data_IF_928099081460
#
_entry.id   IF_928099081460
#
_cell.length_a   1.000
_cell.length_b   1.000
_cell.length_c   1.000
_cell.angle_alpha   90.00
_cell.angle_beta   90.00
_cell.angle_gamma   90.00
#
_symmetry.space_group_name_H-M   'P 1'
#
loop_
_entity.id
_entity.type
_entity.pdbx_description
1 polymer ?
#
# COMPACT_ATOMS: atom_id res chain seq x y z
N UNK A 1 -26.24 -15.36 -8.30
CA UNK A 1 -24.48 -14.64 -7.95
C UNK A 1 -23.78 -13.62 -9.01
N UNK A 2 -24.14 -13.84 -9.82
CA UNK A 2 -24.06 -12.77 -11.51
C UNK A 2 -24.52 -11.29 -10.83
N UNK A 3 -25.65 -11.34 -10.90
CA UNK A 3 -26.62 -9.75 -10.45
C UNK A 3 -26.10 -8.79 -9.10
N UNK A 4 -25.47 -10.11 -8.10
CA UNK A 4 -25.03 -9.38 -6.81
C UNK A 4 -23.44 -8.76 -7.28
N UNK A 5 -22.39 -9.44 -8.17
CA UNK A 5 -21.31 -8.82 -8.60
C UNK A 5 -21.51 -7.69 -9.20
N UNK A 6 -22.61 -7.84 -10.10
CA UNK A 6 -22.89 -6.46 -11.25
C UNK A 6 -23.27 -5.51 -10.40
N UNK A 7 -24.10 -5.78 -9.12
CA UNK A 7 -24.78 -4.66 -8.50
C UNK A 7 -23.17 -3.89 -7.66
N UNK A 8 -22.36 -4.56 -7.32
CA UNK A 8 -20.98 -4.39 -6.32
C UNK A 8 -20.13 -3.83 -7.24
N UNK A 9 -19.88 -4.19 -8.52
CA UNK A 9 -19.28 -3.51 -9.24
C UNK A 9 -19.73 -2.50 -9.53
N UNK A 10 -21.00 -2.32 -9.94
CA UNK A 10 -21.47 -0.75 -10.27
C UNK A 10 -21.42 0.43 -8.95
N UNK A 11 -21.63 -0.42 -8.16
CA UNK A 11 -21.12 1.13 -6.57
C UNK A 11 -19.87 0.79 -6.49
N UNK A 12 -19.15 0.21 -6.76
CA UNK A 12 -17.32 -0.25 -6.55
C UNK A 12 -16.61 0.74 -7.72
N UNK A 13 -17.49 1.06 -9.15
CA UNK A 13 -17.24 2.33 -10.10
C UNK A 13 -17.62 3.30 -9.40
N UNK A 14 -18.78 3.94 -9.03
CA UNK A 14 -19.00 4.95 -8.36
C UNK A 14 -17.92 5.28 -7.57
N UNK A 15 -17.48 4.87 -6.36
CA UNK A 15 -16.85 4.92 -5.48
C UNK A 15 -15.57 4.82 -5.88
N UNK A 16 -15.23 4.25 -6.84
CA UNK A 16 -13.47 4.96 -7.11
C UNK A 16 -13.05 6.04 -7.88
N UNK A 17 -14.50 5.93 -9.00
CA UNK A 17 -14.51 7.42 -9.74
C UNK A 17 -14.81 8.54 -8.50
N UNK A 18 -15.23 8.70 -7.71
CA UNK A 18 -15.51 9.55 -6.56
C UNK A 18 -14.58 9.75 -5.93
N UNK A 19 -12.74 9.40 -6.20
CA UNK A 19 -11.43 9.56 -5.59
C UNK A 19 -10.58 8.47 -6.14
N UNK A 20 -10.21 8.85 -7.34
CA UNK A 20 -9.22 7.82 -7.84
C UNK A 20 -7.84 7.51 -7.50
N UNK A 21 -7.37 8.63 -6.38
CA UNK A 21 -6.13 8.64 -5.42
C UNK A 21 -6.51 7.52 -4.13
N UNK A 22 -7.56 7.48 -4.04
CA UNK A 22 -8.08 6.09 -2.44
C UNK A 22 -8.41 4.91 -3.81
N UNK A 23 -7.54 4.18 -4.14
CA UNK A 23 -6.97 2.66 -4.11
C UNK A 23 -7.92 1.49 -3.36
N UNK A 24 -7.63 1.80 -2.10
CA UNK A 24 -8.12 1.28 -0.77
C UNK A 24 -9.33 0.31 -1.33
N UNK A 25 -10.51 1.35 -1.74
CA UNK A 25 -11.87 1.18 -1.55
C UNK A 25 -12.57 0.30 -2.65
N UNK A 26 -11.56 0.42 -3.71
CA UNK A 26 -11.54 -0.03 -4.43
C UNK A 26 -10.91 -1.78 -4.53
N UNK A 27 -9.83 -1.03 -4.31
CA UNK A 27 -9.38 -2.90 -3.75
C UNK A 27 -10.55 -3.71 -2.73
N UNK A 28 -10.65 -3.41 -1.68
CA UNK A 28 -11.64 -3.79 -0.68
C UNK A 28 -12.69 -4.14 -1.73
N UNK A 29 -13.30 -3.44 -2.80
CA UNK A 29 -14.47 -3.99 -3.29
C UNK A 29 -14.12 -5.18 -4.42
N UNK A 30 -12.86 -5.06 -4.75
CA UNK A 30 -12.11 -6.49 -5.82
C UNK A 30 -12.20 -8.05 -4.44
N UNK A 31 -11.96 -7.98 -3.62
CA UNK A 31 -11.34 -8.83 -2.74
C UNK A 31 -12.76 -9.04 -2.52
N UNK A 32 -13.69 -8.59 -2.22
CA UNK A 32 -15.38 -8.86 -1.95
C UNK A 32 -15.71 -9.83 -2.75
N UNK A 33 -15.80 -9.04 -4.29
CA UNK A 33 -16.37 -9.92 -5.63
C UNK A 33 -15.24 -11.19 -5.51
N UNK A 34 -14.03 -11.29 -5.65
CA UNK A 34 -13.26 -12.72 -4.87
C UNK A 34 -13.99 -13.66 -4.23
N UNK A 35 -13.88 -13.41 -3.05
CA UNK A 35 -14.70 -14.31 -1.83
C UNK A 35 -16.02 -14.02 -1.99
N UNK A 36 -16.78 -13.62 -3.28
CA UNK A 36 -18.38 -14.02 -3.74
C UNK A 36 -18.15 -14.98 -4.48
N UNK A 37 -16.76 -14.79 -5.75
CA UNK A 37 -16.89 -15.85 -6.99
C UNK A 37 -15.82 -17.22 -6.15
N UNK A 38 -15.17 -17.38 -5.06
CA UNK A 38 -14.79 -18.23 -4.50
C UNK A 38 -15.46 -18.86 -3.43
N UNK A 39 -16.28 -18.01 -3.14
CA UNK A 39 -17.71 -18.94 -1.85
C UNK A 39 -18.75 -19.67 -3.20
N UNK A 40 -18.83 -18.83 -3.89
CA UNK A 40 -19.50 -19.79 -5.30
C UNK A 40 -19.20 -20.83 -6.18
N UNK A 41 -17.99 -20.92 -6.38
CA UNK A 41 -17.34 -21.75 -7.26
C UNK A 41 -17.07 -23.33 -5.68
N UNK A 42 -17.32 -23.30 -4.68
CA UNK A 42 -16.93 -24.07 -3.96
C UNK A 42 -18.35 -24.75 -3.66
N UNK A 43 -19.45 -24.07 -3.57
CA UNK A 43 -21.01 -24.71 -3.72
C UNK A 43 -20.93 -24.74 -4.94
N UNK A 44 -20.78 -24.73 -6.09
CA UNK A 44 -21.15 -25.53 -7.32
C UNK A 44 -19.86 -26.58 -7.16
N UNK A 45 -19.31 -27.26 -6.50
CA UNK A 45 -18.10 -28.45 -6.87
C UNK A 45 -16.67 -28.34 -7.71
N UNK A 46 -16.30 -26.73 -7.83
CA UNK A 46 -15.60 -26.97 -8.50
C UNK A 46 -13.89 -26.97 -7.22
N UNK A 47 -13.20 -27.80 -7.96
CA UNK A 47 -12.24 -28.17 -6.73
C UNK A 47 -11.26 -27.00 -7.09
N UNK A 48 -10.28 -26.80 -5.97
CA UNK A 48 -9.12 -25.17 -5.99
C UNK A 48 -8.08 -25.69 -6.82
N UNK A 49 -7.86 -26.68 -7.42
CA UNK A 49 -6.83 -26.85 -8.34
C UNK A 49 -6.91 -26.76 -9.73
N UNK A 50 -8.37 -26.27 -10.01
CA UNK A 50 -8.49 -25.95 -11.84
C UNK A 50 -8.08 -24.78 -11.76
N UNK A 51 -7.73 -23.68 -11.35
CA UNK A 51 -7.59 -21.93 -11.48
C UNK A 51 -5.94 -22.04 -11.52
N UNK A 52 -5.34 -22.72 -10.51
CA UNK A 52 -3.97 -22.15 -10.93
C UNK A 52 -3.08 -23.23 -12.52
N UNK A 53 -3.86 -23.68 -12.81
CA UNK A 53 -3.15 -24.06 -14.12
C UNK A 53 -3.25 -23.82 -15.12
N UNK A 54 -3.91 -22.81 -15.37
CA UNK A 54 -5.12 -22.17 -16.57
C UNK A 54 -4.30 -21.63 -17.30
N UNK A 55 -3.61 -20.56 -17.38
CA UNK A 55 -3.27 -19.66 -18.35
C UNK A 55 -2.89 -19.83 -20.18
N UNK A 56 -2.09 -21.29 -19.92
CA UNK A 56 -1.56 -22.08 -21.40
C UNK A 56 -2.34 -23.54 -21.72
N UNK A 57 -3.19 -23.78 -20.24
CA UNK A 57 -3.73 -25.13 -20.47
C UNK A 57 -5.37 -24.65 -21.59
N UNK A 58 -5.83 -23.25 -20.94
CA UNK A 58 -7.23 -22.79 -21.41
C UNK A 58 -7.00 -22.63 -23.06
N UNK A 59 -5.55 -22.35 -23.79
CA UNK A 59 -5.24 -21.98 -24.89
C UNK A 59 -5.69 -23.03 -25.59
N UNK A 60 -5.05 -24.51 -25.16
CA UNK A 60 -5.42 -25.66 -26.19
C UNK A 60 -6.74 -26.44 -25.83
N UNK A 61 -7.17 -26.04 -24.37
CA UNK A 61 -8.88 -26.58 -24.16
C UNK A 61 -9.63 -25.34 -24.59
N UNK A 62 -10.38 -25.05 -26.08
CA UNK A 62 -11.08 -24.02 -26.65
C UNK A 62 -12.44 -24.67 -26.14
N UNK A 63 -12.92 -23.48 -24.67
CA UNK A 63 -13.97 -24.27 -24.58
C UNK A 63 -14.03 -23.24 -23.40
N UNK A 64 -14.41 -21.86 -23.80
CA UNK A 64 -14.88 -20.38 -22.74
C UNK A 64 -15.88 -21.33 -21.55
N UNK A 65 -15.47 -21.14 -20.61
CA UNK A 65 -15.88 -21.86 -19.20
C UNK A 65 -16.42 -20.22 -18.86
N UNK A 66 -17.57 -19.39 -19.47
CA UNK A 66 -18.54 -18.46 -19.20
C UNK A 66 -19.19 -19.00 -18.31
N UNK A 67 -18.41 -18.78 -16.86
CA UNK A 67 -19.31 -19.32 -15.41
C UNK A 67 -20.71 -19.21 -15.35
N UNK A 68 -21.68 -19.75 -15.40
CA UNK A 68 -22.89 -20.00 -15.56
C UNK A 68 -23.27 -19.58 -13.79
N UNK A 69 -23.26 -17.90 -13.32
CA UNK A 69 -23.66 -17.41 -12.30
C UNK A 69 -25.30 -17.77 -11.99
N UNK A 70 -25.90 -18.80 -12.57
CA UNK A 70 -27.66 -18.45 -12.49
C UNK A 70 -27.87 -19.65 -11.97
N UNK A 71 -27.48 -20.32 -10.46
CA UNK A 71 -27.72 -21.11 -9.86
C UNK A 71 -27.90 -20.35 -8.63
N UNK A 72 -28.92 -20.44 -8.01
CA UNK A 72 -29.10 -19.98 -6.43
C UNK A 72 -28.91 -20.85 -5.69
N UNK A 73 -28.04 -20.36 -4.64
CA UNK A 73 -27.38 -21.18 -3.47
C UNK A 73 -27.92 -20.83 -2.17
N UNK A 74 -28.70 -20.67 -0.92
CA UNK A 74 -29.55 -19.97 0.04
C UNK A 74 -28.37 -19.99 0.33
N UNK A 75 -27.53 -20.88 1.47
CA UNK A 75 -26.47 -20.69 2.22
C UNK A 75 -25.52 -19.71 1.30
N UNK A 76 -25.13 -19.35 0.38
CA UNK A 76 -24.02 -18.52 -0.07
C UNK A 76 -23.95 -17.30 0.89
N UNK A 77 -24.78 -16.65 0.56
CA UNK A 77 -25.45 -15.21 1.77
C UNK A 77 -24.71 -15.17 3.48
N UNK A 78 -25.09 -16.45 3.49
CA UNK A 78 -24.35 -16.91 5.03
C UNK A 78 -23.00 -16.67 5.22
N UNK A 79 -22.24 -17.64 3.48
CA UNK A 79 -20.80 -17.82 3.83
C UNK A 79 -20.14 -16.57 3.69
N UNK A 80 -20.96 -15.69 2.48
CA UNK A 80 -20.08 -14.72 1.83
C UNK A 80 -20.02 -13.80 3.12
N UNK A 81 -21.27 -13.47 4.62
CA UNK A 81 -21.46 -13.03 5.34
C UNK A 81 -20.32 -12.92 6.06
N UNK A 82 -20.22 -14.23 6.70
CA UNK A 82 -19.03 -14.81 8.10
C UNK A 82 -17.41 -14.48 6.96
N UNK A 83 -17.08 -15.16 5.69
CA UNK A 83 -16.01 -14.61 5.34
C UNK A 83 -15.85 -13.21 5.12
N UNK A 84 -16.28 -12.19 4.83
CA UNK A 84 -16.31 -10.91 5.08
C UNK A 84 -16.20 -10.58 6.71
N UNK A 85 -16.47 -10.90 7.40
CA UNK A 85 -16.16 -10.72 9.22
C UNK A 85 -14.86 -11.60 8.94
N UNK A 86 -14.52 -12.18 8.82
CA UNK A 86 -13.14 -12.96 9.13
C UNK A 86 -12.06 -11.99 8.36
N UNK A 87 -12.48 -11.64 7.46
CA UNK A 87 -11.92 -10.07 6.15
C UNK A 87 -11.49 -8.94 7.47
N UNK A 88 -12.92 -8.78 8.22
CA UNK A 88 -12.72 -7.52 8.84
C UNK A 88 -12.03 -7.88 9.82
N UNK A 89 -11.90 -8.68 10.56
CA UNK A 89 -10.83 -9.53 12.11
C UNK A 89 -9.84 -9.40 11.24
N UNK A 90 -8.93 -9.81 10.12
CA UNK A 90 -7.67 -9.77 9.89
C UNK A 90 -7.16 -8.44 9.35
N UNK A 91 -8.14 -7.81 9.09
CA UNK A 91 -7.95 -5.84 8.76
C UNK A 91 -7.58 -5.12 10.14
N UNK A 92 -8.26 -5.88 11.41
CA UNK A 92 -8.31 -4.89 12.34
C UNK A 92 -7.16 -5.34 13.12
N UNK A 93 -6.56 -7.19 12.52
CA UNK A 93 -5.21 -7.10 13.58
C UNK A 93 -3.96 -7.00 12.75
N UNK A 94 -4.12 -6.32 11.53
CA UNK A 94 -2.98 -6.33 10.58
C UNK A 94 -1.85 -5.53 10.85
N UNK A 95 -1.55 -4.07 11.87
CA UNK A 95 -1.07 -3.07 12.52
C UNK A 95 -0.01 -4.05 13.53
N UNK A 96 -0.60 -5.11 14.26
CA UNK A 96 0.23 -5.63 15.31
C UNK A 96 0.93 -6.96 14.87
N UNK A 97 0.19 -7.26 13.56
CA UNK A 97 1.21 -8.66 12.69
C UNK A 97 2.11 -7.70 12.75
N UNK A 98 2.27 -6.56 11.69
CA UNK A 98 3.86 -5.82 11.27
C UNK A 98 4.20 -5.79 12.30
N UNK A 99 3.84 -5.09 13.64
CA UNK A 99 4.78 -4.38 14.55
C UNK A 99 5.35 -5.87 15.09
N UNK A 100 4.62 -7.06 15.23
CA UNK A 100 5.45 -8.07 16.00
C UNK A 100 6.83 -8.33 14.99
N UNK A 101 7.00 -8.36 14.09
CA UNK A 101 7.86 -8.59 13.04
C UNK A 101 9.21 -7.86 12.81
N UNK A 102 9.13 -6.43 14.31
CA UNK A 102 9.82 -5.57 13.90
C UNK A 102 11.40 -6.03 14.49
N UNK A 103 10.98 -6.64 15.57
CA UNK A 103 12.38 -7.42 16.23
C UNK A 103 13.31 -8.16 15.24
N UNK A 104 12.47 -8.55 14.22
CA UNK A 104 13.63 -9.82 13.21
C UNK A 104 14.37 -8.35 12.43
N UNK A 105 13.73 -7.19 12.05
CA UNK A 105 14.49 -6.04 11.52
C UNK A 105 15.41 -5.04 12.06
N UNK A 106 14.85 -4.83 13.12
CA UNK A 106 15.61 -3.71 13.87
C UNK A 106 16.48 -4.26 14.92
N UNK A 107 17.72 -3.88 14.43
CA UNK A 107 18.72 -4.06 15.74
C UNK A 107 19.10 -2.63 16.68
N UNK A 108 19.58 -2.93 18.03
CA UNK A 108 20.18 -2.01 18.87
C UNK A 108 21.30 -1.46 17.77
N UNK A 109 21.72 0.34 17.99
CA UNK A 109 22.45 1.15 17.56
C UNK A 109 22.57 1.02 16.16
N UNK A 110 21.13 0.91 15.61
CA UNK A 110 21.06 1.29 13.79
C UNK A 110 20.45 2.68 14.12
N UNK A 111 20.53 3.30 13.16
CA UNK A 111 20.17 4.61 12.64
C UNK A 111 19.15 4.41 11.24
N UNK A 112 17.95 4.49 11.77
CA UNK A 112 16.72 4.12 10.64
C UNK A 112 16.27 5.61 10.48
N UNK A 113 15.89 5.69 9.08
CA UNK A 113 15.11 7.04 8.30
C UNK A 113 13.82 6.58 7.78
N UNK A 114 13.18 7.08 7.93
CA UNK A 114 11.11 7.48 7.41
C UNK A 114 11.41 8.73 7.44
N UNK A 115 10.45 8.56 6.41
CA UNK A 115 9.63 10.23 5.68
C UNK A 115 8.03 10.27 6.55
N UNK A 116 7.76 10.99 6.48
CA UNK A 116 6.51 12.00 6.89
C UNK A 116 5.71 11.14 8.02
N UNK A 117 4.29 10.76 8.14
CA UNK A 117 3.86 9.86 9.05
C UNK A 117 3.21 8.68 8.51
N UNK A 118 3.35 7.53 9.31
CA UNK A 118 3.04 6.36 8.90
C UNK A 118 2.38 6.14 10.41
N UNK A 119 0.87 5.60 10.40
CA UNK A 119 0.61 4.78 11.78
C UNK A 119 1.18 2.99 11.94
N UNK A 120 1.63 2.56 10.56
CA UNK A 120 2.08 1.59 10.79
C UNK A 120 3.24 1.44 11.18
N UNK A 121 4.20 2.06 10.43
CA UNK A 121 5.59 2.47 10.79
C UNK A 121 5.46 3.05 12.19
N UNK A 122 5.01 3.86 13.04
CA UNK A 122 5.04 4.17 14.54
C UNK A 122 5.23 3.25 15.05
N UNK A 123 4.04 2.60 14.61
CA UNK A 123 3.39 1.20 16.05
C UNK A 123 5.12 -0.01 15.85
N UNK A 124 5.68 -0.25 14.40
CA UNK A 124 6.89 -0.86 13.78
C UNK A 124 8.03 -0.27 14.97
N UNK A 125 7.94 0.36 14.45
CA UNK A 125 8.84 1.24 15.74
C UNK A 125 9.11 1.39 17.04
N UNK A 126 8.03 1.82 17.88
CA UNK A 126 7.46 1.46 19.15
C UNK A 126 7.71 0.28 19.50
N UNK A 127 7.20 -0.93 18.90
CA UNK A 127 7.39 -2.45 19.20
C UNK A 127 8.61 -2.94 19.53
N UNK A 128 9.27 -2.21 18.52
CA UNK A 128 11.02 -2.50 18.77
C UNK A 128 11.76 -1.59 19.28
N UNK A 129 11.37 -0.64 20.06
CA UNK A 129 12.02 0.23 21.10
C UNK A 129 11.64 -0.11 22.49
N UNK A 130 10.61 -0.86 22.69
CA UNK A 130 10.34 -1.89 24.18
C UNK A 130 11.64 -2.62 24.41
N UNK A 131 11.98 -3.43 23.42
CA UNK A 131 13.30 -4.36 23.68
C UNK A 131 14.82 -3.76 23.04
N UNK A 132 14.94 -2.59 22.31
CA UNK A 132 15.96 -2.21 21.65
C UNK A 132 15.91 -1.04 21.64
N UNK A 133 17.45 -0.22 21.51
CA UNK A 133 17.75 1.22 21.50
C UNK A 133 18.46 1.73 20.29
N UNK A 134 17.84 2.19 19.63
CA UNK A 134 18.29 2.75 18.13
C UNK A 134 17.95 3.87 17.97
N UNK A 135 17.99 4.79 16.77
CA UNK A 135 18.49 6.14 16.67
C UNK A 135 17.14 6.47 15.38
N UNK A 136 16.05 7.21 15.14
CA UNK A 136 15.36 7.58 14.49
C UNK A 136 15.43 9.18 13.58
N UNK A 137 15.79 8.95 12.22
CA UNK A 137 15.99 10.24 11.54
C UNK A 137 14.75 10.07 11.07
N UNK A 138 13.72 11.22 11.46
CA UNK A 138 12.36 11.48 10.37
C UNK A 138 12.61 12.84 9.43
N UNK A 139 12.50 12.43 8.17
CA UNK A 139 12.08 13.61 7.29
C UNK A 139 10.68 14.01 7.35
N UNK A 140 10.48 15.32 7.49
CA UNK A 140 9.22 16.12 7.59
C UNK A 140 8.18 15.89 6.53
N UNK A 141 8.51 15.88 5.21
CA UNK A 141 7.54 15.62 4.39
C UNK A 141 7.01 16.85 4.05
N UNK A 142 7.10 17.94 4.12
CA UNK A 142 7.07 19.44 2.91
C UNK A 142 6.30 19.14 1.98
N UNK A 143 5.32 20.11 1.93
CA UNK A 143 5.07 20.99 2.73
C UNK A 143 4.15 20.90 4.09
N UNK A 144 3.28 19.93 4.12
CA UNK A 144 2.67 19.42 5.27
C UNK A 144 3.26 19.50 6.56
N UNK A 145 4.40 19.03 6.41
CA UNK A 145 5.43 18.73 7.89
C UNK A 145 4.69 17.48 8.70
N UNK A 146 3.98 16.47 7.76
CA UNK A 146 3.21 15.56 8.95
C UNK A 146 4.11 14.66 9.87
N UNK A 147 5.83 15.02 9.81
CA UNK A 147 6.70 13.56 9.85
C UNK A 147 7.16 14.42 11.54
N UNK A 148 6.50 15.68 11.73
CA UNK A 148 6.66 16.40 13.21
C UNK A 148 6.09 15.68 13.99
N UNK A 149 4.84 15.23 13.66
CA UNK A 149 3.83 14.56 14.73
C UNK A 149 4.26 13.12 15.20
N UNK A 150 4.95 12.48 14.01
CA UNK A 150 5.53 11.56 14.19
C UNK A 150 6.27 11.41 15.05
N UNK A 151 7.94 12.21 14.98
CA UNK A 151 8.87 12.33 15.75
C UNK A 151 8.56 12.95 17.38
N UNK A 152 7.79 13.54 17.45
CA UNK A 152 7.06 13.97 18.82
C UNK A 152 6.36 12.57 19.41
N UNK A 153 5.55 11.52 18.75
CA UNK A 153 5.01 10.44 19.29
C UNK A 153 6.29 9.59 19.54
N UNK A 154 7.31 9.56 18.39
CA UNK A 154 7.95 8.34 19.17
C UNK A 154 9.19 9.03 20.11
N UNK A 155 9.35 10.29 20.16
CA UNK A 155 9.99 11.01 21.59
C UNK A 155 9.34 10.91 22.62
N UNK A 156 8.13 10.67 22.46
CA UNK A 156 7.65 10.33 23.89
C UNK A 156 7.78 8.94 24.50
N UNK A 157 8.18 7.45 23.38
CA UNK A 157 8.67 6.61 23.72
C UNK A 157 9.51 6.18 24.12
N UNK A 158 10.49 6.96 23.99
CA UNK A 158 11.84 7.48 24.79
C UNK A 158 12.89 7.03 23.31
N UNK A 159 12.54 7.02 22.38
CA UNK A 159 13.11 6.85 21.06
C UNK A 159 14.08 7.80 20.70
N UNK A 160 15.31 7.76 20.32
CA UNK A 160 16.37 9.05 20.10
C UNK A 160 15.35 9.68 18.98
N UNK A 161 14.72 10.26 18.29
CA UNK A 161 14.34 11.67 16.98
C UNK A 161 15.01 12.69 16.90
N UNK A 162 15.64 12.53 15.46
CA UNK A 162 15.64 13.45 14.91
C UNK A 162 15.19 14.03 13.49
N UNK A 163 14.67 14.98 13.95
CA UNK A 163 13.34 15.65 12.71
C UNK A 163 14.54 16.37 11.71
N UNK A 164 14.48 15.71 10.48
CA UNK A 164 15.13 17.17 9.61
C UNK A 164 14.32 17.87 8.11
N UNK A 165 14.71 18.25 7.50
CA UNK A 165 14.37 19.30 6.51
C UNK A 165 14.14 17.96 4.80
N UNK A 166 13.61 17.66 3.97
CA UNK A 166 13.70 16.71 2.95
C UNK A 166 15.08 17.04 2.35
N UNK A 167 15.59 17.99 1.96
CA UNK A 167 16.74 19.12 1.21
C UNK A 167 17.89 18.16 2.04
N UNK A 168 18.01 17.79 3.43
CA UNK A 168 18.98 17.30 4.02
C UNK A 168 18.66 15.59 3.97
N UNK A 169 18.33 14.92 3.33
CA UNK A 169 17.80 13.67 2.83
C UNK A 169 18.97 13.27 2.75
N UNK A 170 19.81 13.54 1.28
CA UNK A 170 20.68 13.06 0.92
C UNK A 170 22.54 13.09 1.84
N UNK A 171 22.30 14.37 2.22
CA UNK A 171 23.39 14.76 3.06
C UNK A 171 23.52 13.38 4.16
N UNK A 172 22.53 13.21 4.76
CA UNK A 172 22.37 12.06 5.95
C UNK A 172 22.44 10.74 6.09
N UNK A 173 22.23 10.45 3.93
CA UNK A 173 22.01 8.89 4.26
C UNK A 173 23.21 8.26 4.27
N UNK A 174 24.33 8.80 3.96
CA UNK A 174 25.77 7.97 4.07
C UNK A 174 25.87 7.57 5.95
N UNK A 175 24.88 7.99 6.73
CA UNK A 175 24.93 7.37 8.38
C UNK A 175 23.64 6.64 8.29
N UNK A 176 22.79 6.37 7.83
CA UNK A 176 21.79 5.80 7.72
C UNK A 176 22.09 4.35 7.49
N UNK A 177 21.19 3.40 7.89
CA UNK A 177 21.49 1.76 8.29
C UNK A 177 20.23 1.25 7.21
N UNK A 178 19.17 1.65 8.00
CA UNK A 178 18.39 0.73 6.56
C UNK A 178 16.63 2.56 6.44
N UNK A 179 16.08 2.40 5.73
CA UNK A 179 15.50 3.17 5.07
C UNK A 179 14.03 2.33 5.78
N UNK A 180 13.19 2.89 6.26
CA UNK A 180 11.85 2.14 6.68
C UNK A 180 10.58 3.42 6.26
N UNK A 181 9.75 3.23 5.49
CA UNK A 181 8.53 3.46 4.96
C UNK A 181 7.54 3.21 4.86
N UNK A 182 6.05 4.03 4.97
CA UNK A 182 4.97 4.06 4.67
C UNK A 182 4.75 3.90 3.34
N UNK A 183 3.80 3.23 2.54
CA UNK A 183 3.68 3.64 1.76
C UNK A 183 1.34 3.58 1.86
N UNK A 184 1.18 4.57 0.40
CA UNK A 184 -0.07 5.15 0.23
C UNK A 184 -0.96 3.70 -0.29
N UNK A 185 -0.33 3.57 -1.33
CA UNK A 185 -0.68 1.88 -2.18
C UNK A 185 0.55 1.29 -2.67
N UNK A 186 -0.05 -0.06 -2.94
CA UNK A 186 1.30 -0.98 -3.82
C UNK A 186 0.57 -1.23 -5.48
N UNK A 187 1.00 -0.64 -6.26
CA UNK A 187 0.57 -1.63 -7.78
C UNK A 187 1.32 -2.60 -8.08
N UNK A 188 0.45 -3.11 -8.90
CA UNK A 188 0.77 -4.51 -9.40
C UNK A 188 2.08 -4.81 -9.98
N UNK A 189 3.06 -4.40 -10.37
CA UNK A 189 4.19 -3.62 -10.63
C UNK A 189 5.46 -4.00 -9.44
N UNK A 190 4.68 -3.94 -8.35
CA UNK A 190 5.54 -3.60 -6.84
C UNK A 190 5.87 -2.53 -7.00
N UNK A 191 5.56 -1.43 -7.64
CA UNK A 191 5.53 0.07 -7.68
C UNK A 191 5.34 0.78 -6.44
N UNK A 192 5.73 1.92 -5.91
CA UNK A 192 4.80 2.47 -4.83
C UNK A 192 4.02 3.56 -5.06
N UNK A 193 2.88 4.22 -4.72
CA UNK A 193 2.50 5.30 -4.53
C UNK A 193 2.77 5.66 -2.99
N UNK A 194 3.55 6.55 -2.82
CA UNK A 194 3.95 7.18 -1.25
C UNK A 194 3.99 8.89 -1.60
N UNK A 195 4.07 9.08 0.11
CA UNK A 195 4.00 10.89 0.39
C UNK A 195 5.20 11.57 -0.58
N UNK A 196 4.79 12.76 -1.06
CA UNK A 196 5.76 13.31 -1.62
C UNK A 196 7.22 13.70 -0.91
N UNK A 197 8.27 13.40 -1.92
CA UNK A 197 9.57 13.23 -1.70
C UNK A 197 10.43 11.23 -1.37
N UNK A 198 9.51 10.41 -1.46
CA UNK A 198 9.72 9.73 -0.92
C UNK A 198 10.51 8.67 -2.03
N UNK A 199 10.60 9.36 -3.60
CA UNK A 199 11.11 8.53 -4.54
C UNK A 199 12.69 9.24 -4.30
N UNK A 200 12.98 10.64 -3.90
CA UNK A 200 13.88 11.29 -3.99
C UNK A 200 14.69 10.70 -2.94
N UNK A 201 14.00 9.77 -1.49
CA UNK A 201 14.72 9.56 -0.64
C UNK A 201 14.94 7.85 -1.27
N UNK A 202 14.51 7.59 -1.71
CA UNK A 202 14.78 6.00 -2.15
C UNK A 202 15.90 5.68 -3.41
N UNK A 203 15.69 6.77 -4.04
CA UNK A 203 17.14 7.09 -4.89
C UNK A 203 17.90 7.39 -4.02
N UNK A 204 18.54 8.44 -3.08
CA UNK A 204 19.19 8.46 -2.30
C UNK A 204 19.72 6.86 -1.73
N UNK A 205 18.91 6.16 -1.53
CA UNK A 205 18.74 5.05 -0.41
C UNK A 205 19.78 3.87 -1.52
N UNK A 206 18.93 3.65 -2.47
CA UNK A 206 20.12 3.06 -3.47
C UNK A 206 21.20 3.85 -4.03
N UNK A 207 21.67 4.59 -3.80
CA UNK A 207 22.87 5.11 -4.15
C UNK A 207 23.88 5.14 -3.21
N UNK A 208 23.04 4.95 -1.85
CA UNK A 208 24.06 4.66 -0.28
C UNK A 208 23.70 3.27 -0.51
N UNK A 209 23.51 2.36 -1.25
CA UNK A 209 22.88 0.96 -0.97
C UNK A 209 22.27 0.45 0.05
N UNK A 210 21.48 1.45 1.32
CA UNK A 210 20.86 1.23 1.86
C UNK A 210 19.81 0.69 1.96
N UNK A 211 18.79 -0.31 2.04
CA UNK A 211 18.22 -1.23 2.17
C UNK A 211 16.78 -0.66 2.48
N UNK A 212 15.97 -0.60 1.19
CA UNK A 212 14.60 0.09 1.79
C UNK A 212 13.29 -0.87 2.30
N UNK A 213 13.17 -0.38 3.11
CA UNK A 213 11.85 -1.71 3.63
C UNK A 213 10.66 -0.86 3.48
N UNK A 214 9.59 -1.73 3.12
CA UNK A 214 8.20 -0.87 3.05
C UNK A 214 7.32 -1.47 4.07
N UNK A 215 6.87 -0.51 5.12
CA UNK A 215 5.95 -1.40 5.62
C UNK A 215 4.44 -1.27 4.92
N UNK A 216 3.79 -1.90 4.95
CA UNK A 216 2.33 -2.08 4.11
C UNK A 216 1.78 -2.78 4.44
N UNK A 217 0.39 -2.88 4.36
CA UNK A 217 -0.62 -4.00 4.96
C UNK A 217 -1.14 -4.25 3.22
N UNK A 218 -1.79 -5.37 3.48
CA UNK A 218 -2.21 -6.13 2.16
C UNK A 218 -3.49 -5.30 1.18
N UNK A 219 -4.14 -4.65 2.47
CA UNK A 219 -5.48 -3.89 1.78
C UNK A 219 -4.95 -3.15 0.89
N UNK A 220 -3.61 -2.44 1.05
CA UNK A 220 -2.76 -1.52 0.05
C UNK A 220 -2.39 -1.82 -1.01
N UNK A 221 -2.37 -3.27 -1.54
CA UNK A 221 -2.05 -3.61 -2.24
C UNK A 221 -3.11 -3.72 -3.76
N UNK A 222 -3.06 -3.03 -4.74
CA UNK A 222 -3.76 -2.69 -5.74
C UNK A 222 -3.81 -3.33 -7.13
N UNK A 223 -4.36 -3.73 -8.06
CA UNK A 223 -4.04 -4.21 -9.30
C UNK A 223 -3.76 -3.90 -10.81
N UNK A 224 -3.77 -1.90 -10.20
CA UNK A 224 -3.56 -1.15 -11.34
C UNK A 224 -2.46 -1.16 -11.83
N UNK A 225 -1.90 -0.94 -12.57
CA UNK A 225 -0.77 -0.90 -13.56
C UNK A 225 -0.77 0.66 -14.04
N UNK A 226 0.48 0.93 -13.73
CA UNK A 226 1.18 2.34 -13.76
C UNK A 226 1.08 2.57 -15.36
N UNK A 227 0.19 2.66 -16.36
CA UNK A 227 0.29 3.00 -17.68
C UNK A 227 0.28 4.62 -17.40
N UNK A 228 -0.08 5.12 -16.93
CA UNK A 228 -0.13 6.88 -17.07
C UNK A 228 0.48 7.51 -15.99
N UNK A 229 1.92 7.94 -15.90
CA UNK A 229 2.48 8.64 -14.75
C UNK A 229 1.46 9.05 -14.23
N UNK A 230 0.89 10.17 -15.11
CA UNK A 230 0.26 11.88 -14.55
C UNK A 230 -1.04 11.25 -13.63
N UNK A 231 -1.49 10.17 -13.40
CA UNK A 231 -2.96 9.74 -13.26
C UNK A 231 -2.81 10.09 -11.91
N UNK A 232 -1.56 9.25 -10.94
CA UNK A 232 -1.12 9.06 -9.95
C UNK A 232 -0.85 10.30 -9.00
N UNK A 233 -0.51 11.37 -9.50
CA UNK A 233 -0.29 12.42 -8.72
C UNK A 233 -1.65 12.99 -8.49
N UNK A 234 -1.91 12.86 -6.98
CA UNK A 234 -3.39 14.34 -6.72
C UNK A 234 -2.31 15.35 -5.98
N UNK A 235 -2.81 16.25 -6.95
CA UNK A 235 -2.40 17.67 -6.73
C UNK A 235 -3.14 18.08 -5.73
N UNK A 236 -3.28 19.62 -4.89
CA UNK A 236 -3.82 19.41 -3.64
C UNK A 236 -3.63 21.21 -3.77
N UNK A 237 -4.30 22.26 -2.95
CA UNK A 237 -4.27 23.64 -2.89
C UNK A 237 -2.89 24.22 -2.81
N UNK A 238 -1.95 24.83 -3.51
CA UNK A 238 -1.08 25.15 -3.44
C UNK A 238 -0.41 26.14 -2.17
N UNK A 239 -1.68 26.13 -1.76
CA UNK A 239 -1.56 27.21 -0.32
C UNK A 239 -0.62 27.03 0.51
N UNK A 240 -0.45 25.76 0.50
CA UNK A 240 0.81 25.17 1.69
C UNK A 240 2.22 25.29 1.36
N UNK A 241 2.31 25.72 -0.38
CA UNK A 241 3.66 25.83 -1.21
C UNK A 241 4.15 27.53 -0.95
N UNK A 242 3.16 27.91 -1.53
CA UNK A 242 2.68 29.56 -1.30
C UNK A 242 1.54 29.98 -1.21
N UNK A 243 1.73 30.57 0.50
CA UNK A 243 0.91 31.58 1.02
C UNK A 243 -0.22 32.65 -0.28
N UNK A 244 -1.39 32.36 0.34
CA UNK A 244 -2.49 32.91 -0.28
C UNK A 244 -1.98 35.00 -0.43
N UNK A 245 -1.26 35.13 0.76
CA UNK A 245 -1.02 36.72 1.15
C UNK A 245 0.22 37.11 -0.23
N UNK A 246 0.93 36.18 -0.64
CA UNK A 246 1.33 36.42 -1.98
C UNK A 246 1.35 37.68 -2.92
N UNK A 247 -0.62 37.81 -3.19
CA UNK A 247 -1.09 38.19 -3.98
C UNK A 247 -0.59 38.46 -5.35
N UNK A 248 0.43 39.82 -5.48
CA UNK A 248 0.72 40.47 -6.70
C UNK A 248 1.85 39.59 -7.65
N UNK A 249 2.22 38.59 -6.94
CA UNK A 249 3.19 37.01 -7.79
C UNK A 249 2.24 36.04 -8.32
N UNK A 250 1.04 35.97 -7.22
CA UNK A 250 0.21 34.33 -7.69
C UNK A 250 -0.16 34.15 -8.95
N UNK A 251 -0.48 36.01 -9.95
CA UNK A 251 -1.10 35.68 -11.43
C UNK A 251 -0.32 35.41 -11.95
N UNK A 252 1.37 35.45 -11.59
CA UNK A 252 1.83 35.11 -13.13
C UNK A 252 2.72 33.84 -12.80
N UNK A 253 2.65 33.28 -11.65
CA UNK A 253 3.34 31.95 -10.97
C UNK A 253 2.22 30.94 -11.13
N UNK A 254 3.10 29.64 -11.91
CA UNK A 254 2.15 28.50 -11.42
C UNK A 254 2.66 27.37 -10.46
N UNK A 255 1.90 27.11 -9.68
CA UNK A 255 2.36 26.47 -8.25
C UNK A 255 1.43 25.24 -8.25
N UNK A 256 2.38 23.97 -8.08
CA UNK A 256 1.98 22.57 -8.38
C UNK A 256 2.04 22.03 -6.92
N UNK A 257 1.38 21.19 -6.14
CA UNK A 257 1.79 20.58 -5.50
C UNK A 257 1.04 19.26 -5.16
N UNK A 258 1.59 17.84 -5.11
CA UNK A 258 1.82 16.99 -5.78
C UNK A 258 1.92 16.06 -3.64
N UNK A 259 0.83 15.73 -3.88
CA UNK A 259 0.80 14.97 -2.30
C UNK A 259 1.18 13.74 -2.64
N UNK A 260 1.41 12.56 -3.20
CA UNK A 260 1.78 11.47 -3.39
C UNK A 260 3.20 11.64 -4.63
N UNK A 261 3.75 10.50 -4.93
CA UNK A 261 5.23 10.31 -5.83
C UNK A 261 4.88 8.86 -5.67
N UNK A 262 5.19 8.71 -7.27
CA UNK A 262 5.60 7.41 -7.59
C UNK A 262 7.16 6.73 -7.45
N UNK A 263 7.46 5.70 -6.80
CA UNK A 263 8.56 5.26 -6.70
C UNK A 263 8.55 3.69 -7.46
N UNK A 264 9.75 3.45 -8.10
CA UNK A 264 9.69 2.17 -8.75
C UNK A 264 9.99 1.30 -7.74
N UNK A 265 9.78 -0.04 -8.18
CA UNK A 265 9.74 -1.41 -7.96
C UNK A 265 11.19 -1.65 -8.02
N UNK A 266 11.88 -1.18 -8.41
CA UNK A 266 13.54 -1.61 -8.67
C UNK A 266 14.68 -0.96 -7.03
N UNK A 267 13.66 -0.08 -6.43
CA UNK A 267 14.47 0.72 -5.58
C UNK A 267 14.10 0.11 -4.26
N UNK A 268 12.87 -0.86 -4.42
CA UNK A 268 12.39 -1.37 -3.14
C UNK A 268 13.12 -2.20 -2.64
N UNK A 269 13.34 -2.77 -1.62
CA UNK A 269 14.36 -4.03 -0.69
C UNK A 269 13.13 -5.19 -0.54
N UNK A 270 12.35 -4.87 0.28
CA UNK A 270 12.04 -5.70 1.23
C UNK A 270 10.09 -4.88 1.56
N UNK A 271 8.94 -5.62 1.23
CA UNK A 271 8.14 -5.57 1.83
C UNK A 271 7.18 -6.13 2.77
N UNK A 272 6.75 -5.26 4.31
CA UNK A 272 6.66 -6.37 5.52
C UNK A 272 5.44 -5.71 5.19
N UNK A 273 4.55 -6.98 5.32
CA UNK A 273 3.53 -7.18 5.30
C UNK A 273 2.57 -8.27 6.48
N UNK A 274 1.21 -7.81 6.69
CA UNK A 274 0.82 -8.84 8.04
C UNK A 274 1.10 -10.64 7.83
N UNK A 275 1.33 -11.19 6.30
CA UNK A 275 2.00 -12.56 6.19
C UNK A 275 3.31 -12.56 6.42
N UNK A 276 3.89 -11.23 6.65
CA UNK A 276 5.93 -12.08 6.48
C UNK A 276 6.20 -10.63 5.73
N UNK A 277 7.59 -11.23 5.80
CA UNK A 277 8.54 -10.58 4.75
C UNK A 277 8.14 -10.51 3.30
N UNK A 278 7.99 -10.31 2.04
CA UNK A 278 8.16 -10.13 0.94
C UNK A 278 9.07 -9.45 -0.29
N UNK A 279 9.60 -10.44 -1.26
CA UNK A 279 10.05 -9.20 -2.15
C UNK A 279 9.26 -8.84 -3.10
N UNK A 280 9.66 -7.52 -3.91
CA UNK A 280 8.91 -6.52 -4.77
C UNK A 280 8.66 -8.06 -6.36
N UNK A 281 9.02 -8.73 -6.15
CA UNK A 281 9.11 -9.98 -7.29
C UNK A 281 7.77 -11.46 -6.88
N UNK A 282 7.27 -10.73 -5.29
CA UNK A 282 6.30 -11.54 -5.06
C UNK A 282 5.37 -10.65 -4.89
N UNK A 283 5.47 -10.03 -5.75
CA UNK A 283 3.71 -9.23 -5.07
C UNK A 283 3.16 -9.16 -6.50
N UNK A 284 3.33 -10.01 -7.06
CA UNK A 284 2.63 -10.44 -8.30
C UNK A 284 1.73 -12.07 -8.00
N UNK A 285 1.95 -12.78 -7.29
CA UNK A 285 1.50 -13.81 -6.74
C UNK A 285 0.41 -13.35 -5.38
N UNK A 286 0.77 -12.08 -4.79
CA UNK A 286 -0.37 -12.02 -3.63
C UNK A 286 -1.14 -11.23 -4.25
N UNK A 287 -1.03 -10.63 -5.74
CA UNK A 287 -2.03 -10.01 -6.62
C UNK A 287 -2.82 -11.29 -7.16
N UNK A 288 -2.27 -12.83 -7.65
CA UNK A 288 -3.03 -13.54 -8.25
C UNK A 288 -3.97 -14.22 -6.99
N UNK A 289 -3.43 -14.57 -5.74
CA UNK A 289 -4.11 -15.35 -4.70
C UNK A 289 -4.87 -13.66 -3.73
N UNK A 290 -4.79 -12.85 -4.38
CA UNK A 290 -5.56 -11.72 -3.15
C UNK A 290 -7.40 -11.00 -4.58
N UNK A 291 -6.63 -11.38 -6.00
CA UNK A 291 -7.59 -10.63 -6.62
C UNK A 291 -8.09 -11.66 -7.74
N UNK A 292 -8.93 -11.15 -8.58
CA UNK A 292 -9.36 -12.16 -9.63
C UNK A 292 -9.28 -11.15 -10.97
N UNK A 293 -8.90 -11.60 -12.05
CA UNK A 293 -8.32 -10.64 -13.18
C UNK A 293 -9.60 -10.28 -13.85
N UNK A 294 -10.48 -11.04 -13.94
CA UNK A 294 -11.64 -10.23 -14.72
C UNK A 294 -12.31 -9.06 -13.70
N UNK A 295 -11.31 -8.96 -12.46
CA UNK A 295 -12.01 -7.44 -11.57
C UNK A 295 -10.90 -6.89 -11.48
N UNK A 296 -9.85 -6.61 -12.65
CA UNK A 296 -8.51 -5.76 -12.25
C UNK A 296 -9.00 -4.17 -12.80
N UNK A 297 -9.84 -4.37 -14.34
CA UNK A 297 -10.95 -3.18 -14.19
C UNK A 297 -12.00 -3.20 -13.59
N UNK A 298 -12.47 -2.19 -12.67
CA UNK A 298 -13.95 -2.10 -11.97
C UNK A 298 -14.68 -1.47 -12.91
#
# INVERSE_FOLDING_TARGET
SGELMDLIRTEGQRMTAAQPSETTVGNMVRRVLKVIREEYGRLHGRSEESDQQESLHKLLTSGGLSEDFSTLYPTLRANVIEAINELLIELEGTTDNIAMQALEHIHSNEVIMTIGYSRTVEAFLKEAARKRKFQVIVAECAPFCQGHEMAVRLSKENIETTVMSDAAIFAVMSRVNKVIIGTKTILANGALIAVSGTHTLALAAKHHSTPLIVCAPMFKLSPQFPNEEDSFHKFVSPQEVLPFTEGEILGKINVHCPVFDYVPPELITLFISNIGGNAPSYIYRLMSELYHPDDYEL
#
